data_IF_373716664801
#
_entry.id   IF_373716664801
#
_cell.length_a   1.000
_cell.length_b   1.000
_cell.length_c   1.000
_cell.angle_alpha   90.00
_cell.angle_beta   90.00
_cell.angle_gamma   90.00
#
_symmetry.space_group_name_H-M   'P 1'
#
loop_
_entity.id
_entity.type
_entity.pdbx_description
1 polymer ?
#
# COMPACT_ATOMS: atom_id res chain seq x y z
N UNK A 1 7.03 -0.02 25.46
CA UNK A 1 6.49 1.67 25.69
C UNK A 1 6.19 2.42 24.23
N UNK A 2 6.79 3.06 23.82
CA UNK A 2 6.96 3.36 22.45
C UNK A 2 6.37 2.42 20.99
N UNK A 3 7.59 1.77 20.66
CA UNK A 3 7.39 0.71 19.37
C UNK A 3 5.75 0.11 19.79
N UNK A 4 5.69 -0.16 21.02
CA UNK A 4 4.52 -0.97 20.65
C UNK A 4 3.35 -0.04 20.35
N UNK A 5 3.32 1.41 20.38
CA UNK A 5 2.23 2.44 20.39
C UNK A 5 2.24 2.68 18.50
N UNK A 6 3.03 2.85 18.52
CA UNK A 6 3.63 3.18 16.78
C UNK A 6 3.22 1.85 16.43
N UNK A 7 3.92 0.97 16.62
CA UNK A 7 3.17 -0.36 15.90
C UNK A 7 1.63 -0.62 15.74
N UNK A 8 1.05 -0.20 16.76
CA UNK A 8 -0.40 -0.88 17.03
C UNK A 8 -1.06 0.10 15.96
N UNK A 9 -0.43 2.09 15.67
CA UNK A 9 -1.04 2.63 14.90
C UNK A 9 -0.58 2.46 13.45
N UNK A 10 0.75 1.93 13.11
CA UNK A 10 0.60 1.02 11.58
C UNK A 10 -0.58 -0.33 11.66
N UNK A 11 -0.67 -0.87 12.51
CA UNK A 11 -1.45 -2.20 12.26
C UNK A 11 -2.96 -1.57 12.24
N UNK A 12 -3.23 -1.35 12.60
CA UNK A 12 -4.82 -0.61 12.82
C UNK A 12 -4.74 0.24 11.60
N UNK A 13 -4.12 1.12 10.76
CA UNK A 13 -4.39 2.12 9.72
C UNK A 13 -4.05 1.12 8.05
N UNK A 14 -3.30 -0.06 8.23
CA UNK A 14 -3.32 -0.99 7.57
C UNK A 14 -4.17 -1.87 6.99
N UNK A 15 -4.74 -1.81 8.94
CA UNK A 15 -6.26 -2.88 8.80
C UNK A 15 -7.19 -2.05 8.21
N UNK A 16 -7.52 -0.65 8.51
CA UNK A 16 -8.05 -0.07 7.69
C UNK A 16 -7.80 0.37 6.31
N UNK A 17 -6.76 0.18 5.29
CA UNK A 17 -6.78 0.33 4.28
C UNK A 17 -7.60 -1.08 3.60
N UNK A 18 -7.22 -1.67 3.98
CA UNK A 18 -7.66 -3.54 3.51
C UNK A 18 -8.91 -3.35 3.61
N UNK A 19 -9.72 -2.60 4.72
CA UNK A 19 -10.95 -2.76 4.84
C UNK A 19 -11.72 -1.66 3.35
N UNK A 20 -10.95 -0.16 3.41
CA UNK A 20 -11.19 0.17 2.00
C UNK A 20 -11.05 -0.11 0.99
N UNK A 21 -9.80 -1.16 0.44
CA UNK A 21 -9.42 -1.86 -0.96
C UNK A 21 -11.11 -2.69 -1.00
N UNK A 22 -11.72 -3.53 0.00
CA UNK A 22 -12.52 -4.60 -0.09
C UNK A 22 -13.64 -3.73 -0.50
N UNK A 23 -14.27 -2.36 0.13
CA UNK A 23 -15.67 -2.08 -0.54
C UNK A 23 -15.70 -1.67 -1.88
N UNK A 24 -14.43 -2.22 -2.71
CA UNK A 24 -14.10 -2.03 -4.17
C UNK A 24 -15.15 -2.99 -4.59
N UNK A 25 -16.67 -2.89 -5.28
CA UNK A 25 -17.21 -4.20 -5.75
C UNK A 25 -16.88 -4.58 -7.17
N UNK A 26 -16.06 -4.03 -7.67
CA UNK A 26 -15.51 -4.68 -8.97
C UNK A 26 -13.93 -4.36 -9.03
N UNK A 27 -12.62 -5.56 -9.13
CA UNK A 27 -11.61 -5.51 -9.12
C UNK A 27 -10.98 -4.97 -10.22
N UNK A 28 -11.88 -4.13 -11.59
CA UNK A 28 -11.83 -3.16 -12.35
C UNK A 28 -11.64 -1.74 -11.94
N UNK A 29 -12.41 -1.44 -11.02
CA UNK A 29 -12.68 -0.43 -9.84
C UNK A 29 -11.13 0.34 -9.25
N UNK A 30 -11.01 -0.40 -8.76
CA UNK A 30 -9.37 -0.39 -7.73
C UNK A 30 -8.43 0.47 -8.74
N UNK A 31 -8.69 -0.27 -10.18
CA UNK A 31 -7.38 0.37 -11.19
C UNK A 31 -7.92 1.12 -11.69
N UNK A 32 -9.06 2.38 -12.21
CA UNK A 32 -9.31 3.06 -13.24
C UNK A 32 -9.04 4.11 -12.22
N UNK A 33 -8.49 5.54 -13.20
CA UNK A 33 -8.61 6.95 -12.53
C UNK A 33 -9.60 8.14 -12.96
N UNK A 34 -9.97 8.96 -12.77
CA UNK A 34 -10.92 9.71 -12.87
C UNK A 34 -10.60 11.05 -12.48
N UNK A 35 -10.83 11.77 -13.53
CA UNK A 35 -10.86 13.66 -13.50
C UNK A 35 -9.15 13.78 -13.13
N UNK A 36 -8.45 14.25 -12.73
CA UNK A 36 -7.42 14.87 -12.25
C UNK A 36 -6.86 13.90 -11.37
N UNK A 37 -7.40 12.81 -11.25
CA UNK A 37 -6.39 12.20 -10.60
C UNK A 37 -5.31 11.05 -11.30
N UNK A 38 -4.30 11.10 -11.15
CA UNK A 38 -3.18 10.09 -11.79
C UNK A 38 -2.97 8.98 -11.18
N UNK A 39 -3.41 8.81 -9.92
CA UNK A 39 -2.94 7.40 -9.74
C UNK A 39 -4.41 6.75 -8.88
N UNK A 40 -4.52 5.10 -9.42
CA UNK A 40 -5.62 4.55 -9.27
C UNK A 40 -5.72 4.14 -7.96
N UNK A 41 -6.71 3.41 -7.06
CA UNK A 41 -6.48 3.34 -5.68
C UNK A 41 -5.38 2.16 -5.59
N UNK A 42 -5.51 1.12 -6.91
CA UNK A 42 -4.23 0.20 -6.56
C UNK A 42 -3.03 0.51 -6.69
N UNK A 43 -2.91 1.99 -7.40
CA UNK A 43 -1.23 2.60 -6.99
C UNK A 43 -0.94 2.99 -5.93
N UNK A 44 -2.22 3.85 -5.43
CA UNK A 44 -1.63 3.93 -4.05
C UNK A 44 -1.66 2.66 -3.03
N UNK A 45 -2.28 2.08 -3.06
CA UNK A 45 -1.97 0.60 -2.38
C UNK A 45 -0.62 -0.06 -2.41
N UNK A 46 -0.01 0.05 -3.61
CA UNK A 46 0.97 -0.72 -4.23
C UNK A 46 2.10 0.32 -3.91
N UNK A 47 2.38 1.55 -3.65
CA UNK A 47 2.96 2.69 -2.99
C UNK A 47 2.93 2.34 -1.63
N UNK A 48 1.95 2.21 -0.71
CA UNK A 48 1.82 2.32 0.79
C UNK A 48 2.63 0.56 1.13
N UNK A 49 2.25 -0.50 0.18
CA UNK A 49 2.88 -1.70 0.25
C UNK A 49 4.75 -1.17 0.26
N UNK A 50 4.63 -0.87 -0.98
CA UNK A 50 6.48 -0.52 -1.24
C UNK A 50 7.26 0.12 0.16
N UNK A 51 6.47 1.37 0.34
CA UNK A 51 6.76 2.42 1.67
C UNK A 51 7.07 1.02 2.89
N UNK A 52 6.13 0.79 3.52
CA UNK A 52 5.86 0.10 4.57
C UNK A 52 7.43 -1.11 4.62
N UNK A 53 7.34 -1.74 2.90
CA UNK A 53 8.49 -2.90 3.31
C UNK A 53 9.74 -2.59 3.16
N UNK A 54 10.08 -0.59 2.65
CA UNK A 54 11.37 -0.24 2.97
C UNK A 54 11.39 0.22 4.30
N UNK A 55 10.28 0.68 4.84
CA UNK A 55 10.60 1.88 5.86
C UNK A 55 10.79 0.41 7.14
N UNK A 56 9.27 -0.81 6.70
CA UNK A 56 10.15 -1.34 7.97
C UNK A 56 10.41 -2.52 7.77
N UNK A 57 10.69 -3.30 6.37
CA UNK A 57 11.36 -4.37 6.24
C UNK A 57 12.90 -4.47 6.26
N UNK A 58 12.95 -3.29 5.15
CA UNK A 58 14.54 -3.10 5.05
C UNK A 58 14.87 -2.27 5.92
N UNK A 59 14.91 -1.20 6.40
CA UNK A 59 15.80 -0.82 7.72
C UNK A 59 15.64 -1.19 8.56
N UNK A 60 14.29 -1.16 9.43
CA UNK A 60 14.36 -2.01 10.32
C UNK A 60 14.82 -3.92 11.15
N UNK A 61 13.62 -4.53 10.09
CA UNK A 61 13.81 -5.84 10.40
C UNK A 61 14.69 -6.36 9.21
N UNK A 62 15.40 -6.03 8.41
CA UNK A 62 16.41 -6.73 7.53
C UNK A 62 16.43 -7.55 7.04
N UNK A 63 15.39 -7.31 6.26
CA UNK A 63 14.66 -8.74 5.29
C UNK A 63 15.31 -8.12 3.97
N UNK A 64 16.20 -7.46 3.40
CA UNK A 64 17.05 -7.40 1.89
C UNK A 64 15.81 -7.10 0.78
N UNK A 65 14.57 -6.06 1.48
CA UNK A 65 13.45 -5.64 0.45
C UNK A 65 14.02 -4.82 -0.67
N UNK A 66 13.99 -4.61 -1.70
CA UNK A 66 14.58 -3.72 -2.65
C UNK A 66 13.50 -3.15 -3.35
N UNK A 67 12.74 -1.62 -2.74
CA UNK A 67 11.93 -0.94 -3.42
C UNK A 67 11.83 -0.70 -4.91
N UNK A 68 10.91 -0.72 -6.04
CA UNK A 68 10.97 -0.98 -6.55
C UNK A 68 9.48 0.65 -7.53
N UNK A 69 10.20 1.28 -7.09
CA UNK A 69 9.00 2.96 -6.77
C UNK A 69 8.69 2.94 -8.73
N UNK A 70 8.78 2.73 -9.40
CA UNK A 70 8.57 2.90 -10.94
C UNK A 70 6.82 1.74 -10.71
N UNK A 71 7.58 0.93 -10.35
CA UNK A 71 6.26 -0.08 -10.67
C UNK A 71 5.45 -0.09 -9.56
N UNK A 72 5.32 0.92 -8.54
CA UNK A 72 4.66 0.99 -7.59
C UNK A 72 3.54 2.13 -8.29
N UNK A 73 3.66 2.72 -9.08
CA UNK A 73 3.27 3.42 -9.93
C UNK A 73 2.72 3.18 -11.05
N UNK A 74 2.81 2.70 -11.86
CA UNK A 74 2.73 2.17 -13.34
C UNK A 74 1.83 0.65 -13.33
N UNK A 75 2.22 -0.35 -12.01
CA UNK A 75 1.88 -1.28 -12.45
C UNK A 75 0.22 -1.86 -12.34
N UNK A 76 -0.46 -2.49 -12.27
CA UNK A 76 -2.16 -2.61 -11.98
C UNK A 76 -2.47 -4.11 -12.75
N UNK A 77 -3.96 -4.36 -12.40
CA UNK A 77 -3.98 -5.80 -12.11
C UNK A 77 -3.72 -6.63 -11.23
N UNK A 78 -2.83 -6.18 -10.39
CA UNK A 78 -3.08 -7.16 -8.73
C UNK A 78 -3.80 -7.54 -8.54
N UNK A 79 -4.07 -8.51 -8.30
CA UNK A 79 -5.93 -8.90 -7.82
C UNK A 79 -5.77 -8.87 -6.25
N UNK A 80 -6.76 -8.24 -5.71
CA UNK A 80 -6.72 -7.72 -4.15
C UNK A 80 -6.55 -9.45 -3.21
#
# INVERSE_FOLDING_TARGET
MLNSILANFYERDIRKLIEEVNLFRNEEDLWRTHGSVKNSGGNLVLHIIGGTNHLIGATLAQTGYVSNREQEFIRKGVER
#
